data_IF_278225099648
#
_entry.id   IF_278225099648
#
_cell.length_a   1.000
_cell.length_b   1.000
_cell.length_c   1.000
_cell.angle_alpha   90.00
_cell.angle_beta   90.00
_cell.angle_gamma   90.00
#
_symmetry.space_group_name_H-M   'P 1'
#
loop_
_entity.id
_entity.type
_entity.pdbx_description
1 polymer ?
#
# COMPACT_ATOMS: atom_id res chain seq x y z
N UNK A 1 -59.27 -34.27 -24.65
CA UNK A 1 -58.25 -34.39 -23.46
C UNK A 1 -57.00 -33.48 -23.17
N UNK A 2 -56.93 -32.36 -22.42
CA UNK A 2 -55.77 -31.45 -22.09
C UNK A 2 -54.60 -31.64 -21.96
N UNK A 3 -53.51 -30.87 -22.73
CA UNK A 3 -52.12 -31.72 -22.02
C UNK A 3 -52.12 -30.31 -21.05
N UNK A 4 -51.46 -31.35 -19.95
CA UNK A 4 -50.99 -30.76 -18.55
C UNK A 4 -49.84 -30.09 -19.37
N UNK A 5 -48.82 -28.88 -19.15
CA UNK A 5 -47.84 -28.27 -19.05
C UNK A 5 -46.61 -27.93 -17.75
N UNK A 6 -46.53 -28.71 -17.65
CA UNK A 6 -45.48 -28.62 -16.11
C UNK A 6 -44.83 -27.73 -16.59
N UNK A 7 -44.37 -26.11 -15.92
CA UNK A 7 -43.43 -25.45 -15.73
C UNK A 7 -42.60 -25.89 -14.56
N UNK A 8 -41.41 -26.46 -14.99
CA UNK A 8 -40.21 -26.24 -13.72
C UNK A 8 -39.74 -24.84 -13.86
N UNK A 9 -40.23 -24.44 -12.22
CA UNK A 9 -39.43 -23.33 -12.20
C UNK A 9 -37.93 -23.68 -11.52
N UNK A 10 -36.80 -23.60 -12.20
CA UNK A 10 -36.02 -23.77 -11.87
C UNK A 10 -35.36 -22.18 -11.26
N UNK A 11 -35.16 -21.96 -10.14
CA UNK A 11 -34.94 -21.03 -8.78
C UNK A 11 -33.40 -21.20 -9.20
N UNK A 12 -32.49 -20.80 -9.90
CA UNK A 12 -31.11 -20.17 -9.62
C UNK A 12 -30.55 -19.20 -8.05
N UNK A 13 -30.67 -20.07 -7.51
CA UNK A 13 -29.61 -19.37 -6.34
C UNK A 13 -28.18 -18.86 -6.46
N UNK A 14 -28.20 -17.50 -7.21
CA UNK A 14 -26.99 -17.04 -6.91
C UNK A 14 -26.63 -16.58 -5.46
N UNK A 15 -25.51 -17.81 -4.48
CA UNK A 15 -24.60 -16.97 -3.92
C UNK A 15 -23.64 -16.41 -4.19
N UNK A 16 -23.82 -14.73 -3.86
CA UNK A 16 -22.83 -13.95 -4.15
C UNK A 16 -22.19 -14.05 -2.57
N UNK A 17 -21.09 -14.84 -3.24
CA UNK A 17 -20.10 -15.37 -1.67
C UNK A 17 -19.47 -13.65 -1.37
N UNK A 18 -20.15 -12.55 -0.86
CA UNK A 18 -19.66 -11.53 0.05
C UNK A 18 -18.37 -11.84 0.49
N UNK A 19 -17.19 -11.26 0.13
CA UNK A 19 -15.63 -11.76 0.52
C UNK A 19 -15.59 -10.63 1.64
N UNK A 20 -15.50 -11.57 2.82
CA UNK A 20 -15.69 -10.78 4.05
C UNK A 20 -14.36 -9.75 4.20
N UNK A 21 -14.59 -8.78 4.41
CA UNK A 21 -13.76 -7.35 4.83
C UNK A 21 -12.75 -7.56 5.98
N UNK A 22 -11.32 -7.52 5.74
CA UNK A 22 -10.53 -7.20 6.91
C UNK A 22 -11.07 -6.49 7.89
N UNK A 23 -10.48 -6.40 9.33
CA UNK A 23 -10.55 -5.40 9.84
C UNK A 23 -9.95 -3.90 9.36
N UNK A 24 -10.81 -2.90 9.79
CA UNK A 24 -10.97 -1.60 9.30
C UNK A 24 -9.19 -1.20 9.96
N UNK A 25 -8.46 -0.13 8.76
CA UNK A 25 -7.23 0.45 9.38
C UNK A 25 -7.79 1.45 9.73
N UNK A 26 -7.38 2.51 10.92
CA UNK A 26 -7.88 3.55 11.61
C UNK A 26 -6.09 4.71 11.94
N UNK A 27 -6.98 5.82 11.93
CA UNK A 27 -6.09 7.10 12.19
C UNK A 27 -6.31 7.03 13.97
N UNK A 28 -5.08 7.72 14.19
CA UNK A 28 -4.46 8.11 15.32
C UNK A 28 -5.89 8.50 16.38
N UNK A 29 -6.60 9.02 15.62
CA UNK A 29 -8.12 9.59 16.48
C UNK A 29 -9.19 8.19 16.72
N UNK A 30 -9.09 7.38 15.84
CA UNK A 30 -9.47 6.39 15.95
C UNK A 30 -10.76 6.30 14.62
N UNK A 31 -10.63 7.11 13.95
CA UNK A 31 -11.79 6.97 12.57
C UNK A 31 -10.99 6.20 11.57
N UNK A 32 -12.43 5.44 11.08
CA UNK A 32 -12.27 4.72 9.68
C UNK A 32 -11.18 5.15 8.67
N UNK A 33 -10.18 4.85 7.92
CA UNK A 33 -9.54 5.63 6.51
C UNK A 33 -10.21 5.17 5.92
N UNK A 34 -10.61 6.00 5.02
CA UNK A 34 -11.33 5.96 3.91
C UNK A 34 -11.53 6.33 2.65
N UNK A 35 -11.87 7.60 2.25
CA UNK A 35 -11.31 8.29 0.98
C UNK A 35 -10.71 9.53 1.91
N UNK A 36 -9.80 10.58 1.81
CA UNK A 36 -8.42 11.51 2.19
C UNK A 36 -7.18 11.22 1.71
N UNK A 37 -6.69 12.08 2.56
CA UNK A 37 -4.90 11.85 2.48
C UNK A 37 -4.42 11.43 4.27
N UNK A 38 -3.62 10.86 4.19
CA UNK A 38 -3.27 10.01 5.63
C UNK A 38 -1.71 10.35 5.61
N UNK A 39 -0.99 10.87 6.44
CA UNK A 39 0.71 10.39 6.96
C UNK A 39 0.48 9.06 7.21
N UNK A 40 1.67 8.29 7.20
CA UNK A 40 2.26 7.36 7.58
C UNK A 40 3.42 8.03 8.33
N UNK A 41 2.99 8.47 9.67
CA UNK A 41 3.85 8.89 10.89
C UNK A 41 5.04 7.73 11.43
N UNK A 42 5.63 7.88 11.67
CA UNK A 42 6.89 6.43 11.90
C UNK A 42 6.16 6.72 13.37
N UNK A 43 5.95 5.50 14.21
CA UNK A 43 6.14 5.01 15.56
C UNK A 43 7.49 5.52 16.50
N UNK A 44 8.54 5.16 15.75
CA UNK A 44 10.00 5.47 15.90
C UNK A 44 10.39 7.30 15.97
N UNK A 45 11.00 7.81 16.84
CA UNK A 45 11.57 9.02 17.00
C UNK A 45 12.84 9.07 16.01
N UNK A 46 13.33 8.23 15.18
CA UNK A 46 14.59 8.20 14.68
C UNK A 46 14.37 7.60 13.18
N UNK A 47 13.31 7.59 12.96
CA UNK A 47 13.03 7.52 11.30
C UNK A 47 12.41 8.92 10.72
N UNK A 48 12.17 9.26 9.65
CA UNK A 48 11.62 10.16 8.84
C UNK A 48 10.36 9.72 8.41
N UNK A 49 9.33 11.07 8.31
CA UNK A 49 7.73 10.60 7.81
C UNK A 49 8.11 9.86 6.05
N UNK A 50 7.46 9.11 5.62
CA UNK A 50 7.51 8.73 4.21
C UNK A 50 7.47 10.04 2.73
N UNK A 51 8.75 9.80 1.95
CA UNK A 51 8.27 10.97 0.89
C UNK A 51 8.93 10.20 -0.07
N UNK A 52 8.83 11.24 -1.27
CA UNK A 52 9.18 10.82 -2.56
C UNK A 52 10.88 11.14 -2.79
N UNK A 53 11.73 9.94 -2.99
CA UNK A 53 13.42 10.34 -3.02
C UNK A 53 14.01 10.26 -3.82
N UNK A 54 14.63 11.29 -4.66
CA UNK A 54 15.63 10.51 -5.72
C UNK A 54 16.31 9.67 -5.60
N UNK A 55 16.81 8.80 -7.10
CA UNK A 55 17.36 7.99 -7.16
C UNK A 55 18.65 8.41 -7.27
N UNK A 56 19.38 9.44 -7.12
CA UNK A 56 20.48 9.88 -7.15
C UNK A 56 21.08 11.04 -7.89
N UNK A 57 21.33 10.69 -9.08
CA UNK A 57 21.75 11.43 -10.55
C UNK A 57 20.65 11.83 -10.88
N UNK A 58 19.79 10.19 -11.63
CA UNK A 58 18.83 10.92 -11.82
C UNK A 58 17.78 11.40 -10.99
N UNK A 59 17.50 12.63 -11.37
CA UNK A 59 15.84 12.62 -9.99
C UNK A 59 14.94 12.20 -10.43
N UNK A 60 14.32 11.36 -11.50
CA UNK A 60 13.42 9.95 -12.12
C UNK A 60 13.91 8.72 -12.40
N UNK A 61 13.72 7.72 -11.44
CA UNK A 61 12.77 7.65 -10.72
C UNK A 61 12.79 8.00 -9.56
N UNK A 62 11.95 8.43 -8.46
CA UNK A 62 11.21 9.14 -7.08
C UNK A 62 11.45 7.35 -6.61
N UNK A 63 12.04 6.91 -5.63
CA UNK A 63 12.05 5.88 -4.60
C UNK A 63 11.03 6.50 -3.30
N UNK A 64 9.84 5.56 -2.85
CA UNK A 64 9.50 5.78 -1.10
C UNK A 64 10.72 5.48 -0.24
N UNK A 65 11.02 6.65 0.56
CA UNK A 65 12.00 6.60 1.28
C UNK A 65 11.88 7.45 3.41
N UNK A 66 12.09 7.96 4.07
CA UNK A 66 12.24 8.95 5.02
C UNK A 66 12.30 10.25 4.22
N UNK A 67 11.84 11.02 5.12
CA UNK A 67 12.42 12.36 5.21
C UNK A 67 13.74 12.42 5.86
N UNK A 68 14.73 13.61 5.17
CA UNK A 68 16.01 14.08 5.73
C UNK A 68 15.73 14.18 7.05
N UNK A 69 14.79 15.61 7.20
CA UNK A 69 14.63 16.39 8.59
C UNK A 69 13.19 15.75 8.86
N UNK A 70 13.31 15.17 10.03
CA UNK A 70 12.50 14.80 11.18
C UNK A 70 11.27 15.88 11.19
N UNK A 71 11.39 16.95 11.29
CA UNK A 71 10.77 18.02 11.20
C UNK A 71 9.60 17.84 10.24
N UNK A 72 9.94 16.98 8.78
CA UNK A 72 9.02 17.27 7.56
C UNK A 72 7.80 15.76 7.92
N UNK A 73 6.47 16.05 8.02
CA UNK A 73 5.26 15.46 7.82
C UNK A 73 5.24 14.26 6.80
N UNK A 74 6.11 14.31 5.82
CA UNK A 74 6.63 13.86 4.75
C UNK A 74 5.18 13.95 3.34
N UNK A 75 5.26 13.22 2.84
CA UNK A 75 3.62 13.00 1.87
C UNK A 75 2.54 12.03 1.90
N UNK A 76 1.58 12.41 1.96
CA UNK A 76 0.51 12.02 2.37
C UNK A 76 -0.03 10.80 1.69
N UNK A 77 -0.69 9.87 2.03
CA UNK A 77 -1.01 8.87 1.31
C UNK A 77 -2.49 8.58 1.17
N UNK A 78 -2.81 8.20 -0.22
CA UNK A 78 -4.30 7.38 -0.80
C UNK A 78 -4.66 6.55 -0.64
N UNK A 79 -5.86 5.51 -0.66
CA UNK A 79 -5.89 4.32 -1.02
C UNK A 79 -6.87 4.17 -1.59
N UNK A 80 -6.94 2.82 -2.45
CA UNK A 80 -8.02 2.41 -3.51
C UNK A 80 -7.64 1.37 -3.76
N UNK A 81 -8.70 0.48 -4.88
CA UNK A 81 -8.90 -0.37 -5.36
C UNK A 81 -7.97 -1.85 -4.53
N UNK A 82 -9.26 -2.03 -3.32
CA UNK A 82 -9.26 -3.36 -2.63
C UNK A 82 -10.42 -3.90 -3.11
N UNK A 83 -10.14 -5.06 -2.93
CA UNK A 83 -11.46 -6.12 -3.75
C UNK A 83 -12.92 -6.84 -2.63
N UNK A 84 -12.71 -6.13 -1.26
CA UNK A 84 -14.09 -6.69 -0.46
C UNK A 84 -14.65 -5.51 -0.64
N UNK A 85 -14.76 -4.57 -1.73
CA UNK A 85 -15.89 -3.54 -1.77
C UNK A 85 -16.15 -2.68 -0.25
N UNK A 86 -15.43 -2.84 0.81
CA UNK A 86 -15.46 -1.91 1.91
C UNK A 86 -15.58 -0.77 1.98
N UNK A 87 -16.23 -0.20 2.59
CA UNK A 87 -16.26 1.90 2.35
C UNK A 87 -14.81 2.64 2.99
N UNK A 88 -14.34 1.39 3.73
CA UNK A 88 -13.20 1.83 4.49
C UNK A 88 -11.97 1.33 3.69
N UNK A 89 -10.28 1.15 4.28
CA UNK A 89 -9.36 0.46 3.87
C UNK A 89 -9.13 -0.73 4.75
N UNK A 90 -9.12 -1.70 4.09
CA UNK A 90 -9.18 -3.34 5.09
C UNK A 90 -7.57 -3.51 5.19
N UNK A 91 -7.77 -3.91 6.41
CA UNK A 91 -6.35 -4.87 6.63
C UNK A 91 -6.10 -6.03 5.76
N UNK A 92 -5.13 -6.46 5.45
CA UNK A 92 -4.50 -7.71 4.74
C UNK A 92 -5.34 -8.06 3.74
N UNK A 93 -5.67 -6.88 2.61
CA UNK A 93 -6.17 -7.19 1.38
C UNK A 93 -5.62 -6.21 0.36
N UNK A 94 -5.45 -6.68 -0.83
CA UNK A 94 -4.39 -5.98 -1.29
C UNK A 94 -5.09 -4.38 -2.08
N UNK A 95 -4.06 -3.25 -1.96
CA UNK A 95 -4.93 -2.21 -2.24
C UNK A 95 -3.88 -1.72 -2.56
N UNK A 96 -3.74 -0.12 -3.81
CA UNK A 96 -3.18 0.35 -4.31
C UNK A 96 -2.72 1.69 -3.66
N UNK A 97 -1.67 2.11 -3.19
CA UNK A 97 -0.69 2.97 -2.48
C UNK A 97 -0.48 4.19 -3.27
N UNK A 98 -1.08 5.61 -3.13
CA UNK A 98 -0.72 6.54 -4.20
C UNK A 98 -0.32 7.48 -2.96
N UNK A 99 1.51 8.36 -2.87
CA UNK A 99 1.40 9.28 -2.48
C UNK A 99 0.91 10.65 -2.93
N UNK A 100 0.28 11.62 -2.04
CA UNK A 100 -0.51 12.67 -2.16
C UNK A 100 -0.13 13.75 -2.68
N UNK A 101 0.64 14.37 -3.42
CA UNK A 101 1.36 15.27 -4.49
C UNK A 101 0.92 15.91 -5.69
N UNK A 102 1.28 17.25 -5.72
CA UNK A 102 1.18 18.15 -7.01
C UNK A 102 1.67 17.60 -8.25
N UNK A 103 1.43 17.48 -9.62
CA UNK A 103 2.11 16.81 -10.81
C UNK A 103 3.66 17.27 -10.10
N UNK A 104 4.83 16.36 -10.61
CA UNK A 104 6.42 16.26 -10.62
C UNK A 104 6.66 16.46 -11.75
N UNK A 105 7.89 17.02 -11.96
CA UNK A 105 8.76 17.04 -13.11
C UNK A 105 8.79 15.66 -13.98
N UNK A 106 8.42 14.32 -13.17
CA UNK A 106 8.64 13.46 -13.79
C UNK A 106 7.75 13.17 -14.49
N UNK A 107 6.55 13.60 -14.66
CA UNK A 107 5.50 13.52 -15.45
C UNK A 107 5.04 12.56 -15.43
N UNK A 108 5.50 10.69 -14.17
CA UNK A 108 4.63 10.15 -13.83
C UNK A 108 4.03 10.45 -12.79
N UNK A 109 2.92 9.01 -12.49
CA UNK A 109 2.10 8.87 -11.34
C UNK A 109 2.90 8.67 -9.99
N UNK A 110 2.36 8.88 -9.34
CA UNK A 110 2.47 8.68 -7.53
C UNK A 110 2.28 7.48 -7.27
N UNK A 111 1.71 6.90 -7.70
CA UNK A 111 1.00 5.09 -7.39
C UNK A 111 2.79 4.57 -6.78
N UNK A 112 2.45 3.76 -5.72
CA UNK A 112 3.42 2.71 -5.27
C UNK A 112 3.59 1.45 -6.40
N UNK A 113 4.81 1.03 -6.65
CA UNK A 113 5.46 0.25 -7.62
C UNK A 113 6.21 -0.58 -7.19
N UNK A 114 6.19 -2.04 -6.67
CA UNK A 114 7.43 -2.50 -6.47
C UNK A 114 8.27 -3.01 -7.65
N UNK A 115 9.69 -2.54 -7.70
CA UNK A 115 10.69 -2.10 -9.11
C UNK A 115 11.61 -3.30 -8.24
N UNK A 116 12.31 -4.16 -9.20
CA UNK A 116 13.93 -4.55 -9.15
C UNK A 116 14.43 -3.36 -9.51
N UNK A 117 15.63 -3.49 -8.95
CA UNK A 117 16.82 -2.19 -9.13
C UNK A 117 18.09 -2.80 -10.10
N UNK A 118 18.67 -2.14 -10.50
CA UNK A 118 19.83 -2.75 -11.23
C UNK A 118 20.75 -4.31 -10.63
N UNK A 119 20.71 -3.99 -9.40
CA UNK A 119 21.28 -4.95 -7.94
C UNK A 119 19.74 -6.22 -7.97
N UNK A 120 20.39 -7.30 -9.09
CA UNK A 120 19.09 -8.86 -8.75
C UNK A 120 19.23 -8.81 -7.64
N UNK A 121 17.31 -9.13 -7.01
CA UNK A 121 17.00 -9.44 -5.57
C UNK A 121 16.90 -8.13 -5.00
N UNK A 122 17.43 -6.94 -5.58
CA UNK A 122 16.95 -5.52 -4.68
C UNK A 122 16.10 -5.13 -5.64
N UNK A 123 15.02 -5.33 -4.30
CA UNK A 123 13.01 -4.42 -4.71
C UNK A 123 13.16 -3.23 -4.05
N UNK A 124 12.52 -2.06 -4.82
CA UNK A 124 12.08 -0.60 -3.82
C UNK A 124 10.93 -0.43 -4.34
N UNK A 125 10.13 0.50 -3.90
CA UNK A 125 9.16 1.00 -3.78
C UNK A 125 9.32 2.07 -4.52
N UNK A 126 8.77 2.38 -6.26
CA UNK A 126 9.04 3.60 -6.64
C UNK A 126 7.66 4.29 -7.00
N UNK A 127 7.61 5.75 -7.48
CA UNK A 127 6.60 6.40 -7.81
C UNK A 127 6.17 5.48 -9.41
N UNK A 128 5.27 5.13 -9.52
CA UNK A 128 4.74 4.39 -10.85
C UNK A 128 3.54 4.30 -11.46
N UNK A 129 3.41 4.46 -12.45
CA UNK A 129 2.25 4.24 -13.27
C UNK A 129 0.76 4.06 -12.56
N UNK A 130 -0.35 4.28 -12.95
CA UNK A 130 -1.53 4.30 -12.31
C UNK A 130 -1.88 3.23 -13.20
N UNK A 131 -2.65 2.10 -11.77
CA UNK A 131 -2.41 0.64 -12.36
C UNK A 131 -3.96 0.99 -13.06
N UNK A 132 -3.87 -0.31 -14.64
CA UNK A 132 -4.29 -0.17 -15.22
C UNK A 132 -5.06 -1.56 -14.53
N UNK A 133 -6.05 -2.43 -15.15
CA UNK A 133 -6.81 -3.76 -15.07
C UNK A 133 -6.33 -4.44 -15.67
N UNK A 134 -5.26 -5.00 -15.52
CA UNK A 134 -4.87 -6.61 -16.51
C UNK A 134 -3.96 -6.33 -16.87
N UNK A 135 -3.00 -5.45 -16.90
CA UNK A 135 -1.46 -5.46 -17.12
C UNK A 135 -0.38 -5.09 -15.77
N UNK A 136 0.03 -6.25 -15.16
CA UNK A 136 1.09 -6.19 -14.37
C UNK A 136 0.61 -4.97 -12.87
N UNK A 137 -0.75 -5.18 -12.43
CA UNK A 137 -1.22 -4.59 -11.46
C UNK A 137 -0.83 -5.37 -10.04
N UNK A 138 -0.23 -6.27 -10.32
CA UNK A 138 0.14 -7.10 -8.76
C UNK A 138 1.30 -5.81 -7.87
N UNK A 139 2.44 -5.61 -9.07
CA UNK A 139 3.59 -4.90 -8.65
C UNK A 139 3.16 -3.79 -7.70
N UNK A 140 2.04 -3.39 -8.35
CA UNK A 140 0.88 -2.41 -7.61
C UNK A 140 0.24 -2.44 -5.71
N UNK A 141 0.32 -3.83 -5.50
CA UNK A 141 -0.84 -4.33 -4.68
C UNK A 141 0.14 -4.58 -3.44
N UNK A 142 -0.24 -3.87 -2.33
CA UNK A 142 0.11 -3.75 -1.42
C UNK A 142 -0.67 -3.86 -0.19
N UNK A 143 -0.30 -4.41 1.21
CA UNK A 143 -1.33 -4.47 1.80
C UNK A 143 -0.73 -3.67 3.17
N UNK A 144 -2.20 -3.26 4.18
CA UNK A 144 -1.30 -2.82 5.38
C UNK A 144 -1.82 -4.00 6.65
N UNK A 145 -1.03 -3.73 7.36
CA UNK A 145 -1.14 -5.08 8.75
C UNK A 145 -1.17 -4.37 10.00
N UNK A 146 -1.70 -4.35 10.91
CA UNK A 146 -0.62 -4.53 12.53
C UNK A 146 0.47 -4.64 12.49
N UNK A 147 1.25 -4.64 13.33
CA UNK A 147 2.81 -3.83 13.57
C UNK A 147 2.84 -5.29 14.24
N UNK A 148 1.58 -5.51 15.05
CA UNK A 148 2.40 -6.38 16.31
C UNK A 148 3.04 -6.17 17.64
N UNK A 149 3.42 -6.65 18.41
CA UNK A 149 4.02 -6.38 19.88
C UNK A 149 2.95 -5.53 20.89
N UNK A 150 3.78 -4.93 21.55
CA UNK A 150 3.66 -3.65 22.54
C UNK A 150 3.38 -2.19 21.93
N UNK A 151 3.89 -1.78 20.86
CA UNK A 151 3.33 -0.81 20.15
C UNK A 151 2.16 -0.69 19.30
N UNK A 152 1.28 -0.13 19.39
CA UNK A 152 0.48 0.32 18.30
C UNK A 152 0.96 0.61 17.33
N UNK A 153 0.20 0.05 15.69
CA UNK A 153 0.59 1.04 14.47
C UNK A 153 0.42 0.13 13.26
N UNK A 154 0.90 0.07 12.22
CA UNK A 154 0.66 -0.21 11.09
C UNK A 154 2.05 -0.69 10.20
N UNK A 155 1.85 -1.62 9.45
CA UNK A 155 3.55 -1.81 8.35
C UNK A 155 2.75 -2.09 7.45
N UNK A 156 3.36 -1.66 6.37
CA UNK A 156 2.98 -2.62 4.34
C UNK A 156 3.78 -3.59 4.40
N UNK A 157 2.99 -4.36 3.62
CA UNK A 157 3.21 -5.57 3.23
C UNK A 157 3.00 -5.92 2.05
N UNK A 158 4.00 -6.35 1.32
CA UNK A 158 4.02 -7.12 -0.38
C UNK A 158 4.05 -8.74 -0.33
N UNK A 159 2.66 -8.97 -0.51
CA UNK A 159 2.55 -10.49 -0.85
C UNK A 159 2.42 -10.74 -2.61
N UNK A 160 3.85 -11.59 -2.88
CA UNK A 160 3.55 -12.15 -3.97
C UNK A 160 2.48 -13.26 -4.55
N UNK A 161 2.68 -13.77 -5.62
CA UNK A 161 2.36 -15.25 -6.43
C UNK A 161 2.17 -16.64 -5.37
N UNK A 162 3.30 -16.57 -5.06
CA UNK A 162 4.23 -17.92 -4.81
C UNK A 162 3.57 -18.21 -2.92
N UNK A 163 2.45 -16.93 -2.67
CA UNK A 163 2.20 -16.91 -0.77
C UNK A 163 3.43 -16.63 0.02
N UNK A 164 4.99 -16.23 -0.69
CA UNK A 164 5.56 -15.25 0.16
C UNK A 164 5.18 -13.48 0.40
N UNK A 165 5.47 -13.16 1.76
CA UNK A 165 5.36 -11.89 1.80
C UNK A 165 6.13 -10.97 2.27
N UNK A 166 6.69 -10.17 1.83
CA UNK A 166 7.87 -9.00 2.51
C UNK A 166 7.56 -8.36 2.97
N UNK A 167 7.78 -8.32 4.55
CA UNK A 167 7.72 -6.73 5.64
C UNK A 167 8.47 -5.67 5.32
N UNK A 168 8.00 -4.38 5.28
CA UNK A 168 9.09 -3.34 4.59
C UNK A 168 9.63 -2.82 5.84
N UNK A 169 11.04 -1.97 5.72
CA UNK A 169 11.65 -1.37 6.74
C UNK A 169 12.62 -0.63 6.04
N UNK A 170 13.17 0.06 6.54
CA UNK A 170 14.01 1.18 5.87
C UNK A 170 15.69 0.40 5.70
N UNK A 171 16.00 0.44 4.44
CA UNK A 171 16.81 -0.25 3.82
C UNK A 171 17.99 0.79 3.53
N UNK A 172 19.51 0.91 3.63
CA UNK A 172 19.83 2.05 3.13
C UNK A 172 20.56 0.96 1.66
N UNK A 173 20.39 2.10 0.22
CA UNK A 173 21.04 1.87 -0.83
C UNK A 173 22.31 1.86 -0.97
N UNK A 174 22.80 1.18 -2.19
CA UNK A 174 24.49 1.29 -2.38
C UNK A 174 25.11 2.74 -2.51
N UNK A 175 23.66 3.20 -2.71
CA UNK A 175 24.31 5.22 -2.56
C UNK A 175 24.43 6.01 -0.90
N UNK A 176 23.90 5.17 -0.05
CA UNK A 176 23.72 5.87 0.99
C UNK A 176 22.53 6.58 1.33
N UNK A 177 21.52 6.50 0.48
CA UNK A 177 20.19 6.78 0.62
C UNK A 177 19.38 5.77 1.30
N UNK A 178 18.60 6.17 2.73
CA UNK A 178 17.48 4.92 2.81
C UNK A 178 16.29 4.94 1.98
N UNK A 179 15.80 3.96 1.90
CA UNK A 179 14.97 3.60 1.31
C UNK A 179 13.67 2.62 1.86
N UNK A 180 12.58 2.38 1.65
CA UNK A 180 11.34 1.89 2.19
C UNK A 180 11.39 0.68 1.22
N UNK A 181 11.90 -0.58 1.57
CA UNK A 181 12.12 -1.96 0.93
C UNK A 181 11.76 -3.19 1.98
N UNK A 182 11.53 -4.42 1.13
CA UNK A 182 12.11 -5.67 1.88
C UNK A 182 12.99 -6.00 3.17
N UNK A 183 12.62 -5.36 4.48
CA UNK A 183 13.62 -6.25 4.90
C UNK A 183 13.67 -7.37 5.51
N UNK A 184 15.19 -7.94 6.11
CA UNK A 184 15.47 -9.43 6.46
C UNK A 184 15.48 -9.14 8.30
N UNK A 185 15.59 -7.98 8.42
CA UNK A 185 15.90 -7.57 10.15
C UNK A 185 14.89 -8.25 11.13
N UNK A 186 13.46 -8.47 10.38
CA UNK A 186 12.32 -8.30 11.42
C UNK A 186 12.28 -7.05 12.04
N UNK A 187 12.90 -6.01 11.72
CA UNK A 187 12.48 -4.71 12.38
C UNK A 187 11.49 -3.84 10.81
N UNK A 188 9.99 -3.90 10.90
CA UNK A 188 9.35 -3.54 9.51
C UNK A 188 8.93 -1.24 10.11
N UNK A 189 9.26 -0.75 9.23
CA UNK A 189 9.00 0.94 9.29
C UNK A 189 7.61 0.24 9.99
N UNK A 190 7.41 0.99 11.11
CA UNK A 190 6.20 1.06 11.66
C UNK A 190 6.05 2.41 12.17
N UNK A 191 4.32 2.74 11.65
CA UNK A 191 3.56 3.73 11.34
C UNK A 191 2.38 4.11 12.27
N UNK A 192 2.11 4.94 12.68
CA UNK A 192 0.78 5.55 13.04
C UNK A 192 -0.17 6.28 11.60
N UNK A 193 -1.03 6.23 11.34
CA UNK A 193 -1.99 7.03 10.33
C UNK A 193 -2.68 8.68 10.89
N UNK A 194 -1.71 9.58 10.65
CA UNK A 194 -2.26 10.97 10.72
C UNK A 194 -3.34 11.59 9.75
N UNK A 195 -4.47 11.85 9.79
CA UNK A 195 -5.14 12.61 8.66
C UNK A 195 -4.49 13.77 8.16
N UNK A 196 -4.24 14.12 6.95
CA UNK A 196 -3.73 14.98 6.06
C UNK A 196 -5.11 16.14 6.37
N UNK A 197 -4.80 17.49 6.29
CA UNK A 197 -5.66 18.49 6.30
C UNK A 197 -5.78 19.32 5.07
#
# INVERSE_FOLDING_TARGET
MTPMFYFLLVSTAVLAATAKAGEPVVDTDGNLISNGSYYAVPVSHYEGALTLASGGANPCPLYVGPELSRRNKGLPLRFSNWGSGARFVPESENLNIKMDLPPTICGQSSYWWLTETEIKGWLFIAAGPKPETGKDSSKSFFQIKKAGGVLRGYKFVYCGGDKSCYEFGMVVDRYGYSRLAPSKSNLPFRFVFVKAD
#
